data_IF_630464735731
#
_entry.id   IF_630464735731
#
_cell.length_a   1.000
_cell.length_b   1.000
_cell.length_c   1.000
_cell.angle_alpha   90.00
_cell.angle_beta   90.00
_cell.angle_gamma   90.00
#
_symmetry.space_group_name_H-M   'P 1'
#
loop_
_entity.id
_entity.type
_entity.pdbx_description
1 polymer ?
#
# COMPACT_ATOMS: atom_id res chain seq x y z
N UNK A 1 -1.39 5.25 12.00
CA UNK A 1 -0.69 4.79 12.88
C UNK A 1 0.92 5.85 12.77
N UNK A 2 0.86 6.59 11.83
CA UNK A 2 1.91 6.98 11.14
C UNK A 2 1.75 9.13 11.96
N UNK A 3 0.63 9.25 12.39
CA UNK A 3 0.39 10.12 12.59
C UNK A 3 0.71 10.95 13.87
N UNK A 4 0.76 9.93 15.12
CA UNK A 4 1.81 10.58 16.21
C UNK A 4 2.88 10.46 16.01
N UNK A 5 3.55 9.55 15.21
CA UNK A 5 4.79 10.14 15.12
C UNK A 5 5.49 11.00 14.23
N UNK A 6 4.45 11.45 13.10
CA UNK A 6 4.70 12.71 12.88
C UNK A 6 4.68 14.11 13.85
N UNK A 7 3.93 13.83 14.49
CA UNK A 7 3.55 15.00 15.72
C UNK A 7 4.70 15.35 16.66
N UNK A 8 5.44 13.56 17.22
CA UNK A 8 6.23 13.79 17.90
C UNK A 8 7.58 14.47 17.43
N UNK A 9 7.57 14.32 16.06
CA UNK A 9 8.94 14.71 15.09
C UNK A 9 8.55 16.63 15.18
N UNK A 10 7.80 16.61 15.31
CA UNK A 10 7.13 18.46 15.63
C UNK A 10 6.73 18.81 13.90
N UNK A 11 6.25 18.34 13.58
CA UNK A 11 5.48 18.18 11.94
C UNK A 11 4.09 18.90 12.26
N UNK A 12 3.66 20.40 12.07
CA UNK A 12 2.54 21.32 12.35
C UNK A 12 1.81 20.37 11.45
N UNK A 13 0.44 19.94 12.09
CA UNK A 13 -1.05 19.85 11.55
C UNK A 13 -1.06 20.11 10.16
N UNK A 14 -0.84 21.44 9.79
CA UNK A 14 -1.09 21.79 8.51
C UNK A 14 -0.36 20.84 7.37
N UNK A 15 0.72 19.99 7.60
CA UNK A 15 1.80 19.81 6.60
C UNK A 15 1.11 18.00 6.86
N UNK A 16 0.51 17.65 7.44
CA UNK A 16 -0.14 16.53 7.09
C UNK A 16 -0.56 16.22 6.20
N UNK A 17 -1.62 16.86 5.69
CA UNK A 17 -2.30 16.79 4.17
C UNK A 17 -0.94 16.85 3.21
N UNK A 18 0.20 17.42 3.34
CA UNK A 18 0.74 17.07 2.26
C UNK A 18 1.73 15.85 2.15
N UNK A 19 1.87 15.23 3.10
CA UNK A 19 2.70 13.80 3.19
C UNK A 19 1.37 12.64 2.78
N UNK A 20 -0.30 13.60 2.95
CA UNK A 20 -0.76 12.27 2.66
C UNK A 20 -0.82 12.38 1.05
N UNK A 21 -1.01 13.62 0.31
CA UNK A 21 -0.47 13.69 -0.82
C UNK A 21 0.80 13.43 -1.90
N UNK A 22 1.91 12.98 -0.72
CA UNK A 22 2.98 12.73 -1.07
C UNK A 22 3.12 10.88 -1.42
N UNK A 23 2.06 10.51 -0.37
CA UNK A 23 1.66 9.13 0.28
C UNK A 23 0.55 8.74 -0.91
N UNK A 24 -0.36 9.14 -1.56
CA UNK A 24 -1.13 9.06 -2.58
C UNK A 24 -0.27 9.07 -4.20
N UNK A 25 0.32 9.92 -4.38
CA UNK A 25 1.00 10.53 -5.33
C UNK A 25 2.29 8.99 -5.38
N UNK A 26 2.71 8.82 -4.55
CA UNK A 26 3.92 7.37 -4.52
C UNK A 26 3.35 6.37 -4.67
N UNK A 27 2.03 5.76 -4.00
CA UNK A 27 0.92 4.74 -3.91
C UNK A 27 0.26 4.02 -5.96
N UNK A 28 0.10 5.91 -6.78
CA UNK A 28 -0.51 5.77 -7.64
C UNK A 28 0.93 5.51 -8.73
N UNK A 29 2.30 5.93 -8.60
CA UNK A 29 3.27 5.54 -9.54
C UNK A 29 3.94 4.33 -9.00
N UNK A 30 3.60 3.69 -7.53
CA UNK A 30 3.78 2.85 -7.06
C UNK A 30 3.05 1.39 -8.14
N UNK A 31 1.25 1.64 -8.05
CA UNK A 31 0.50 1.03 -8.99
C UNK A 31 1.10 0.32 -10.62
N UNK A 32 1.50 2.17 -10.92
CA UNK A 32 1.44 2.10 -12.60
C UNK A 32 2.93 1.36 -12.63
N UNK A 33 3.94 1.49 -11.93
CA UNK A 33 5.21 0.73 -11.76
C UNK A 33 4.80 -0.84 -11.88
N UNK A 34 4.70 -1.35 -10.64
CA UNK A 34 4.45 -2.19 -10.78
C UNK A 34 3.01 -3.32 -11.29
N UNK A 35 1.89 -2.34 -11.70
CA UNK A 35 1.55 -3.14 -13.00
C UNK A 35 2.31 -3.44 -14.11
N UNK A 36 3.17 -2.68 -14.96
CA UNK A 36 3.74 -3.16 -16.00
C UNK A 36 4.83 -4.34 -15.45
N UNK A 37 5.93 -4.14 -14.56
CA UNK A 37 6.52 -5.24 -13.89
C UNK A 37 5.95 -6.72 -14.04
N UNK A 38 5.04 -6.83 -13.19
CA UNK A 38 3.77 -8.28 -13.44
C UNK A 38 3.84 -8.71 -14.27
N UNK A 39 3.48 -7.82 -15.65
CA UNK A 39 3.55 -8.90 -16.97
C UNK A 39 4.35 -9.45 -17.38
N UNK A 40 6.18 -9.04 -16.83
CA UNK A 40 7.19 -9.62 -17.47
C UNK A 40 7.68 -10.68 -16.15
N UNK A 41 7.86 -10.64 -15.29
CA UNK A 41 8.35 -11.27 -13.75
C UNK A 41 7.22 -12.07 -13.17
N UNK A 42 5.98 -11.96 -13.81
CA UNK A 42 4.83 -12.92 -12.55
C UNK A 42 4.34 -11.99 -11.89
N UNK A 43 3.17 -12.52 -11.36
CA UNK A 43 2.51 -11.92 -10.39
C UNK A 43 2.57 -11.93 -9.54
N UNK A 44 3.17 -13.36 -9.03
CA UNK A 44 3.22 -13.43 -7.52
C UNK A 44 4.79 -13.15 -6.92
N UNK A 45 5.85 -13.54 -7.60
CA UNK A 45 7.13 -12.35 -7.59
C UNK A 45 7.47 -11.00 -7.26
N UNK A 46 6.38 -9.93 -7.86
CA UNK A 46 5.83 -8.67 -7.45
C UNK A 46 5.48 -8.69 -6.54
N UNK A 47 4.32 -9.33 -6.31
CA UNK A 47 3.57 -9.33 -4.99
C UNK A 47 4.53 -9.65 -3.87
N UNK A 48 5.19 -11.00 -3.84
CA UNK A 48 5.86 -10.25 -2.49
C UNK A 48 7.32 -9.16 -2.36
N UNK A 49 7.55 -8.53 -3.63
CA UNK A 49 8.39 -7.68 -3.66
C UNK A 49 7.92 -6.57 -2.82
N UNK A 50 6.50 -6.51 -3.65
CA UNK A 50 5.76 -5.20 -2.71
C UNK A 50 5.84 -5.10 -1.18
N UNK A 51 5.27 -6.28 -0.70
CA UNK A 51 5.43 -7.19 0.59
C UNK A 51 6.55 -6.61 1.26
N UNK A 52 7.88 -6.84 0.59
CA UNK A 52 8.91 -7.01 1.25
C UNK A 52 9.18 -5.04 1.36
N UNK A 53 9.08 -4.81 0.17
CA UNK A 53 9.42 -3.17 0.21
C UNK A 53 8.20 -2.29 0.83
N UNK A 54 7.41 -2.91 1.31
CA UNK A 54 6.32 -2.46 2.55
C UNK A 54 6.89 -2.54 3.95
N UNK A 55 7.38 -3.78 4.31
CA UNK A 55 8.08 -4.05 5.49
C UNK A 55 9.32 -3.25 5.52
N UNK A 56 9.77 -3.40 5.16
CA UNK A 56 11.33 -2.36 4.90
C UNK A 56 11.19 -0.76 5.10
N UNK A 57 9.94 -0.11 4.74
CA UNK A 57 9.63 0.93 4.94
C UNK A 57 8.98 1.20 6.37
N UNK A 58 8.27 0.24 7.07
CA UNK A 58 7.66 0.40 8.29
C UNK A 58 9.13 0.35 9.11
N UNK A 59 9.92 -0.59 8.53
CA UNK A 59 11.06 -0.92 9.73
C UNK A 59 11.82 0.39 9.61
N UNK A 60 11.93 0.85 8.35
CA UNK A 60 12.61 2.21 8.43
C UNK A 60 12.19 3.42 8.97
N UNK A 61 10.63 3.44 9.29
CA UNK A 61 10.26 4.37 10.45
C UNK A 61 10.29 4.07 11.51
N UNK A 62 9.94 2.67 11.85
CA UNK A 62 10.22 2.22 13.05
C UNK A 62 11.65 2.58 14.04
N UNK A 63 13.20 2.47 13.41
CA UNK A 63 13.93 2.94 13.41
C UNK A 63 14.61 4.31 13.75
N UNK A 64 13.89 4.83 13.36
CA UNK A 64 15.09 6.35 12.63
C UNK A 64 14.17 7.38 13.45
N UNK A 65 15.04 8.15 14.48
CA UNK A 65 13.81 9.56 14.79
C UNK A 65 14.18 10.87 13.52
N UNK A 66 14.53 10.95 12.71
CA UNK A 66 14.76 12.00 11.52
C UNK A 66 13.71 12.25 10.49
N UNK A 67 13.32 13.56 10.22
CA UNK A 67 12.19 13.70 9.21
C UNK A 67 12.06 13.30 8.01
N UNK A 68 13.25 13.16 7.32
CA UNK A 68 13.96 13.27 5.68
C UNK A 68 14.08 11.39 5.82
N UNK A 69 14.30 10.32 7.39
CA UNK A 69 14.48 8.94 6.85
C UNK A 69 12.88 8.97 7.32
N UNK A 70 11.87 9.60 7.78
CA UNK A 70 10.02 9.03 7.94
C UNK A 70 9.89 9.29 6.88
N UNK A 71 9.92 10.32 6.06
CA UNK A 71 9.48 10.67 4.32
C UNK A 71 10.11 9.65 3.85
N UNK A 72 11.03 9.15 3.69
CA UNK A 72 11.59 7.70 2.84
C UNK A 72 10.92 6.89 3.59
N UNK A 73 10.70 6.46 4.22
CA UNK A 73 10.34 5.46 4.99
C UNK A 73 8.69 4.98 4.05
N UNK A 74 7.80 6.31 4.50
CA UNK A 74 6.65 6.90 3.97
C UNK A 74 6.67 6.63 2.49
N UNK A 75 7.18 7.16 1.42
CA UNK A 75 7.32 6.63 0.22
C UNK A 75 7.41 5.26 -0.23
N UNK A 76 8.57 4.71 0.52
CA UNK A 76 8.60 3.19 0.45
C UNK A 76 7.32 2.20 0.74
N UNK A 77 6.10 2.46 2.43
CA UNK A 77 5.44 2.33 2.07
C UNK A 77 4.09 2.39 0.95
N UNK A 78 4.12 3.73 0.80
CA UNK A 78 3.44 4.10 -0.59
C UNK A 78 3.80 3.26 -1.85
N UNK A 79 4.63 3.37 -2.34
CA UNK A 79 5.03 2.67 -3.48
C UNK A 79 4.82 0.98 -3.00
N UNK A 80 5.05 0.73 -1.99
CA UNK A 80 4.94 -1.18 -1.82
C UNK A 80 3.13 -1.40 -2.03
N UNK A 81 2.46 -0.71 -1.07
CA UNK A 81 0.82 -0.60 -0.86
C UNK A 81 0.57 -0.72 -2.29
N UNK A 82 0.47 0.45 -2.94
CA UNK A 82 0.14 1.07 -3.95
C UNK A 82 -0.09 0.33 -4.95
N UNK A 83 1.13 -0.81 -5.05
CA UNK A 83 0.54 -1.99 -6.08
C UNK A 83 -0.21 -3.48 -5.40
N UNK A 84 -0.11 -3.36 -3.90
CA UNK A 84 -0.78 -4.87 -3.71
C UNK A 84 -1.90 -5.05 -4.35
N UNK A 85 -2.93 -4.09 -4.23
CA UNK A 85 -4.13 -4.11 -4.51
C UNK A 85 -4.19 -4.50 -6.26
N UNK A 86 -4.06 -4.13 -6.96
CA UNK A 86 -4.31 -4.40 -8.61
C UNK A 86 -3.65 -5.60 -9.08
N UNK A 87 -2.20 -6.16 -8.72
CA UNK A 87 -1.59 -7.05 -8.40
C UNK A 87 -2.53 -8.24 -7.57
N UNK A 88 -3.27 -8.05 -6.87
CA UNK A 88 -3.89 -9.38 -6.16
C UNK A 88 -5.01 -9.36 -7.26
N UNK A 89 -6.09 -8.31 -7.75
CA UNK A 89 -6.38 -8.57 -8.66
C UNK A 89 -6.32 -9.53 -9.46
N UNK A 90 -4.97 -8.69 -10.23
CA UNK A 90 -4.34 -9.91 -11.56
C UNK A 90 -4.36 -11.20 -10.89
N UNK A 91 -4.00 -11.64 -9.96
CA UNK A 91 -3.58 -13.07 -9.40
C UNK A 91 -4.52 -13.66 -9.16
N UNK A 92 -5.77 -13.32 -8.79
CA UNK A 92 -6.91 -13.91 -8.72
C UNK A 92 -7.68 -14.36 -10.31
N UNK A 93 -7.42 -13.47 -10.88
CA UNK A 93 -7.52 -13.89 -12.24
C UNK A 93 -6.97 -15.00 -12.86
N UNK A 94 -5.60 -15.53 -12.72
CA UNK A 94 -5.10 -16.63 -13.20
C UNK A 94 -5.59 -17.66 -12.66
N UNK A 95 -5.54 -17.99 -11.20
CA UNK A 95 -5.57 -18.80 -10.28
C UNK A 95 -6.75 -19.29 -10.07
N UNK A 96 -8.26 -18.35 -10.27
CA UNK A 96 -9.32 -18.57 -9.58
C UNK A 96 -10.47 -18.45 -10.82
N UNK A 97 -11.30 -19.63 -10.55
CA UNK A 97 -12.18 -20.06 -11.71
C UNK A 97 -13.20 -18.86 -11.68
N UNK A 98 -13.43 -18.75 -12.73
CA UNK A 98 -14.58 -17.63 -13.13
C UNK A 98 -15.97 -17.87 -11.83
N UNK A 99 -16.28 -19.13 -11.46
CA UNK A 99 -17.52 -19.71 -10.43
C UNK A 99 -17.53 -18.89 -9.47
N UNK A 100 -16.32 -18.74 -9.19
CA UNK A 100 -15.79 -17.97 -7.50
C UNK A 100 -15.39 -17.01 -7.12
N UNK A 101 -14.76 -16.53 -8.34
CA UNK A 101 -14.01 -15.12 -8.57
C UNK A 101 -14.94 -14.23 -8.35
N UNK A 102 -16.04 -14.02 -8.12
CA UNK A 102 -17.08 -12.65 -8.21
C UNK A 102 -17.01 -12.83 -6.02
N UNK A 103 -17.04 -14.56 -5.88
CA UNK A 103 -17.35 -14.05 -4.21
C UNK A 103 -15.89 -13.96 -3.64
N UNK A 104 -15.24 -14.33 -4.52
CA UNK A 104 -13.64 -14.33 -3.75
C UNK A 104 -13.23 -12.49 -4.20
N UNK A 105 -13.57 -11.95 -4.97
CA UNK A 105 -13.71 -10.47 -5.22
C UNK A 105 -14.49 -9.35 -4.11
N UNK A 106 -16.12 -9.71 -3.90
CA UNK A 106 -16.18 -9.61 -2.86
C UNK A 106 -15.57 -9.25 -1.46
N UNK A 107 -15.52 -10.45 -0.88
CA UNK A 107 -14.64 -10.87 0.02
C UNK A 107 -13.44 -10.03 0.14
N UNK A 108 -12.41 -9.89 -0.99
CA UNK A 108 -11.09 -8.98 -1.01
C UNK A 108 -12.27 -6.98 -0.66
N UNK A 109 -12.62 -7.00 -1.36
CA UNK A 109 -13.20 -6.18 -1.86
C UNK A 109 -13.89 -5.77 0.01
N UNK A 110 -14.91 -6.47 0.46
CA UNK A 110 -15.52 -6.01 1.75
C UNK A 110 -14.31 -5.95 2.67
N UNK A 111 -13.43 -6.62 2.94
CA UNK A 111 -12.27 -6.85 3.82
C UNK A 111 -11.67 -5.38 3.57
N UNK A 112 -10.70 -4.67 2.35
CA UNK A 112 -10.36 -3.77 2.12
C UNK A 112 -11.35 -2.75 2.48
N UNK A 113 -12.35 -2.24 1.66
CA UNK A 113 -12.90 -0.64 1.43
C UNK A 113 -14.12 -0.80 2.49
N UNK A 114 -14.06 -1.83 3.33
CA UNK A 114 -15.43 -1.29 4.56
C UNK A 114 -15.06 -0.27 5.49
N UNK A 115 -15.43 0.83 5.68
CA UNK A 115 -15.07 1.31 6.66
C UNK A 115 -16.76 0.54 7.64
N UNK A 116 -16.76 0.55 8.92
CA UNK A 116 -17.47 -0.30 9.94
C UNK A 116 -18.75 0.41 9.94
N UNK A 117 -19.93 0.59 8.89
CA UNK A 117 -20.85 1.14 8.48
C UNK A 117 -21.95 -0.51 9.30
N UNK A 118 -21.67 -0.26 10.63
CA UNK A 118 -22.98 -0.39 11.62
C UNK A 118 -24.26 0.06 11.03
N UNK A 119 -25.02 -0.73 10.68
CA UNK A 119 -26.31 -0.25 10.64
C UNK A 119 -27.37 -1.58 10.24
N UNK A 120 -27.37 -2.94 11.59
CA UNK A 120 -28.59 -3.27 11.90
C UNK A 120 -28.68 -4.14 13.21
#
# INVERSE_FOLDING_TARGET
>A
IWQPTALELGIQKGNLGYLYAVFMAGSALGAFVTGRISKKVGEVVVLLFCFAVAVTGFTTIFFTSGMVTFVCGLVQIAVGYGGFLPLLHAYMNVFVPSSIRASMNSLVINSVLQPRNTCL
#
